data_IF_858243853512
#
_entry.id   IF_858243853512
#
_cell.length_a   1.000
_cell.length_b   1.000
_cell.length_c   1.000
_cell.angle_alpha   90.00
_cell.angle_beta   90.00
_cell.angle_gamma   90.00
#
_symmetry.space_group_name_H-M   'P 1'
#
loop_
_entity.id
_entity.type
_entity.pdbx_description
1 polymer ?
#
# COMPACT_ATOMS: atom_id res chain seq x y z
N UNK A 1 -26.26 -21.48 -46.94
CA UNK A 1 -24.32 -21.08 -46.67
C UNK A 1 -24.49 -19.71 -46.27
N UNK A 2 -25.45 -18.50 -46.72
CA UNK A 2 -25.70 -17.27 -46.71
C UNK A 2 -25.72 -16.83 -44.80
N UNK A 3 -26.58 -18.13 -44.39
CA UNK A 3 -26.56 -17.98 -43.00
C UNK A 3 -26.24 -18.65 -41.93
N UNK A 4 -25.18 -19.32 -42.31
CA UNK A 4 -24.06 -19.52 -41.14
C UNK A 4 -23.19 -18.54 -41.50
N UNK A 5 -22.56 -17.70 -42.87
CA UNK A 5 -22.08 -17.14 -42.25
C UNK A 5 -22.32 -15.79 -41.81
N UNK A 6 -23.56 -15.44 -41.69
CA UNK A 6 -24.27 -14.44 -41.30
C UNK A 6 -24.12 -14.81 -39.34
N UNK A 7 -23.99 -15.87 -39.29
CA UNK A 7 -24.24 -16.67 -37.75
C UNK A 7 -22.95 -16.08 -37.42
N UNK A 8 -21.82 -16.71 -38.20
CA UNK A 8 -20.70 -16.15 -37.26
C UNK A 8 -20.11 -15.28 -37.30
N UNK A 9 -20.43 -14.09 -38.42
CA UNK A 9 -20.43 -12.57 -38.02
C UNK A 9 -20.94 -12.25 -37.09
N UNK A 10 -22.24 -12.44 -36.96
CA UNK A 10 -23.01 -11.60 -35.36
C UNK A 10 -21.73 -12.26 -34.36
N UNK A 11 -21.61 -13.75 -34.20
CA UNK A 11 -20.90 -14.21 -32.72
C UNK A 11 -19.33 -13.51 -32.77
N UNK A 12 -18.99 -13.18 -34.25
CA UNK A 12 -17.49 -12.18 -33.86
C UNK A 12 -17.65 -10.66 -33.05
N UNK A 13 -19.00 -10.14 -33.60
CA UNK A 13 -19.05 -8.74 -33.53
C UNK A 13 -20.12 -8.91 -31.54
N UNK A 14 -20.35 -9.77 -31.33
CA UNK A 14 -20.47 -9.97 -29.61
C UNK A 14 -19.37 -10.28 -28.88
N UNK A 15 -18.43 -11.21 -29.82
CA UNK A 15 -17.22 -11.76 -28.83
C UNK A 15 -15.97 -10.18 -29.12
N UNK A 16 -16.16 -9.50 -30.12
CA UNK A 16 -15.60 -8.15 -29.71
C UNK A 16 -15.58 -6.85 -29.15
N UNK A 17 -17.24 -7.25 -28.78
CA UNK A 17 -17.94 -5.98 -27.97
C UNK A 17 -17.45 -6.77 -26.11
N UNK A 18 -17.98 -8.48 -26.20
CA UNK A 18 -17.85 -8.70 -24.87
C UNK A 18 -16.41 -8.72 -24.53
N UNK A 19 -15.20 -8.79 -25.41
CA UNK A 19 -13.80 -8.49 -24.96
C UNK A 19 -13.32 -7.12 -24.41
N UNK A 20 -13.84 -6.20 -25.14
CA UNK A 20 -13.67 -4.74 -24.85
C UNK A 20 -13.99 -4.55 -23.73
N UNK A 21 -15.35 -4.57 -23.32
CA UNK A 21 -15.83 -4.77 -21.79
C UNK A 21 -15.27 -4.94 -20.84
N UNK A 22 -14.53 -6.37 -20.97
CA UNK A 22 -13.91 -7.13 -20.28
C UNK A 22 -12.76 -6.36 -19.71
N UNK A 23 -11.82 -5.34 -21.24
CA UNK A 23 -10.67 -4.82 -20.46
C UNK A 23 -11.47 -3.78 -20.07
N UNK A 24 -12.25 -2.78 -19.93
CA UNK A 24 -12.36 -1.32 -19.37
C UNK A 24 -12.82 -1.96 -17.66
N UNK A 25 -13.41 -3.22 -18.30
CA UNK A 25 -13.57 -3.56 -16.31
C UNK A 25 -12.28 -4.26 -15.40
N UNK A 26 -11.37 -4.50 -16.55
CA UNK A 26 -9.96 -5.08 -15.31
C UNK A 26 -9.18 -3.69 -15.27
N UNK A 27 -9.27 -2.55 -16.29
CA UNK A 27 -9.11 -1.47 -15.58
C UNK A 27 -9.36 -0.78 -14.64
N UNK A 28 -10.68 -0.58 -14.64
CA UNK A 28 -11.48 -0.38 -13.41
C UNK A 28 -10.79 -0.50 -11.99
N UNK A 29 -11.02 -2.66 -12.50
CA UNK A 29 -10.73 -2.80 -10.66
C UNK A 29 -9.28 -2.39 -10.58
N UNK A 30 -7.94 -2.67 -11.79
CA UNK A 30 -6.51 -2.19 -11.13
C UNK A 30 -6.55 -0.70 -10.21
N UNK A 31 -7.66 0.28 -11.09
CA UNK A 31 -7.43 1.50 -10.32
C UNK A 31 -8.28 1.54 -8.96
N UNK A 32 -9.20 0.98 -8.89
CA UNK A 32 -9.84 1.05 -7.53
C UNK A 32 -9.09 -0.16 -6.58
N UNK A 33 -8.25 -0.87 -7.21
CA UNK A 33 -7.12 -1.63 -5.89
C UNK A 33 -6.04 -1.12 -5.86
N UNK A 34 -5.40 -0.17 -6.79
CA UNK A 34 -4.59 1.22 -6.35
C UNK A 34 -4.91 2.36 -5.20
N UNK A 35 -6.38 2.61 -5.41
CA UNK A 35 -6.90 3.86 -4.49
C UNK A 35 -6.89 2.92 -2.96
N UNK A 36 -7.74 1.71 -2.83
CA UNK A 36 -7.99 1.13 -1.80
C UNK A 36 -6.03 0.73 -1.39
N UNK A 37 -5.15 0.59 -2.15
CA UNK A 37 -3.77 0.09 -1.38
C UNK A 37 -3.06 1.60 -0.67
N UNK A 38 -3.75 2.70 -1.53
CA UNK A 38 -3.44 3.79 -0.85
C UNK A 38 -3.85 4.55 0.45
N UNK A 39 -5.10 4.16 0.28
CA UNK A 39 -5.91 4.54 2.03
C UNK A 39 -5.35 3.17 3.15
N UNK A 40 -5.40 1.78 2.57
CA UNK A 40 -4.30 1.09 3.82
C UNK A 40 -3.40 1.20 4.22
N UNK A 41 -2.13 1.64 2.96
CA UNK A 41 -1.05 2.27 3.28
C UNK A 41 -1.20 3.66 4.58
N UNK A 42 -2.25 4.74 3.90
CA UNK A 42 -2.13 5.81 5.20
C UNK A 42 -2.67 5.48 5.68
N UNK A 43 -3.88 4.52 6.11
CA UNK A 43 -4.37 4.20 7.70
C UNK A 43 -2.99 3.41 8.60
N UNK A 44 -2.28 2.77 7.70
CA UNK A 44 -1.02 2.32 8.58
C UNK A 44 -0.03 3.61 8.83
N UNK A 45 0.07 4.53 7.98
CA UNK A 45 0.81 5.98 8.28
C UNK A 45 0.35 6.67 9.43
N UNK A 46 -1.14 6.75 9.74
CA UNK A 46 -1.86 7.75 10.66
C UNK A 46 -2.26 6.38 11.83
N UNK A 47 -1.38 5.42 12.35
CA UNK A 47 -1.47 4.35 13.16
C UNK A 47 -0.10 4.44 13.92
N UNK A 48 1.06 4.98 13.61
CA UNK A 48 2.20 4.71 13.47
C UNK A 48 2.15 5.69 15.22
N UNK A 49 1.71 6.97 14.90
CA UNK A 49 1.92 7.85 16.45
C UNK A 49 1.25 7.40 17.29
N UNK A 50 0.08 6.57 17.27
CA UNK A 50 -0.52 5.94 18.31
C UNK A 50 0.03 4.70 19.24
N UNK A 51 1.05 4.01 18.28
CA UNK A 51 1.86 2.86 18.92
C UNK A 51 3.22 3.70 19.46
N UNK A 52 3.54 4.55 18.57
CA UNK A 52 4.86 5.65 19.48
C UNK A 52 4.38 6.15 20.92
N UNK A 53 3.30 6.31 20.97
CA UNK A 53 2.58 7.09 22.09
C UNK A 53 2.63 5.98 23.30
N UNK A 54 2.05 5.08 22.62
CA UNK A 54 1.92 3.42 23.63
C UNK A 54 2.96 3.38 23.87
N UNK A 55 4.06 2.93 23.09
CA UNK A 55 5.23 2.77 23.60
C UNK A 55 6.18 3.75 24.28
N UNK A 56 5.92 5.07 24.39
CA UNK A 56 6.85 6.24 25.13
C UNK A 56 6.08 6.23 26.60
N UNK A 57 4.69 5.50 26.66
CA UNK A 57 4.39 5.37 28.10
C UNK A 57 5.26 4.42 28.94
N UNK A 58 5.43 3.19 28.05
CA UNK A 58 6.32 2.21 28.83
C UNK A 58 7.24 2.18 29.18
N UNK A 59 8.24 2.90 27.36
CA UNK A 59 9.28 2.97 27.77
C UNK A 59 10.07 4.84 27.53
N UNK A 60 9.55 4.97 29.10
CA UNK A 60 10.08 6.36 29.01
C UNK A 60 11.72 7.23 28.94
N UNK A 61 12.54 6.24 28.66
CA UNK A 61 13.95 6.51 29.07
C UNK A 61 14.55 5.98 27.74
N UNK A 62 13.75 6.52 26.90
CA UNK A 62 14.29 5.42 25.32
C UNK A 62 13.99 6.62 24.24
N UNK A 63 14.15 7.93 24.32
CA UNK A 63 14.27 8.80 23.49
C UNK A 63 14.33 8.93 22.18
N UNK A 64 16.20 8.55 21.84
CA UNK A 64 17.29 8.29 21.02
C UNK A 64 16.37 7.40 20.04
N UNK A 65 15.86 5.98 20.39
CA UNK A 65 14.93 5.19 19.72
C UNK A 65 13.94 5.36 18.97
N UNK A 66 12.75 6.65 19.93
CA UNK A 66 11.90 7.00 19.39
C UNK A 66 12.25 8.05 18.25
N UNK A 67 13.21 9.21 18.70
CA UNK A 67 13.73 10.20 17.54
C UNK A 67 13.97 9.56 16.26
N UNK A 68 14.66 8.26 16.56
CA UNK A 68 14.85 7.60 14.98
C UNK A 68 13.96 7.17 14.64
N UNK A 69 12.56 6.69 14.51
CA UNK A 69 11.28 6.67 14.43
C UNK A 69 10.69 6.99 13.69
N UNK A 70 10.61 8.46 14.57
CA UNK A 70 9.73 9.83 14.08
C UNK A 70 10.78 10.48 12.76
N UNK A 71 12.13 10.40 13.08
CA UNK A 71 13.10 11.08 11.53
C UNK A 71 12.96 9.95 10.46
N UNK A 72 12.25 8.88 10.46
CA UNK A 72 11.79 7.43 9.54
C UNK A 72 10.79 8.01 9.20
N UNK A 73 9.56 8.40 9.63
CA UNK A 73 8.34 8.35 9.28
C UNK A 73 8.32 9.48 8.79
N UNK A 74 9.21 10.96 8.93
CA UNK A 74 8.89 12.26 8.34
C UNK A 74 9.94 12.16 7.30
N UNK A 75 10.79 10.85 6.35
CA UNK A 75 11.13 10.98 5.33
C UNK A 75 10.24 10.66 4.46
N UNK A 76 9.76 9.46 5.15
CA UNK A 76 8.24 8.48 3.79
C UNK A 76 7.27 9.59 4.24
N UNK A 77 7.27 10.78 4.59
CA UNK A 77 6.13 11.67 4.65
C UNK A 77 6.21 12.93 3.19
N UNK A 78 7.82 13.28 3.21
CA UNK A 78 8.49 14.11 2.67
C UNK A 78 7.96 14.29 1.33
N UNK A 79 7.64 13.18 1.12
CA UNK A 79 7.42 12.72 -0.23
C UNK A 79 8.15 12.43 -1.18
N UNK A 80 8.80 11.62 -1.80
CA UNK A 80 9.86 11.59 -3.26
C UNK A 80 9.31 10.64 -4.17
N UNK A 81 10.12 10.19 -5.01
CA UNK A 81 9.63 9.18 -5.91
C UNK A 81 9.34 7.96 -5.38
N UNK A 82 8.46 6.98 -6.17
CA UNK A 82 8.16 5.73 -6.19
C UNK A 82 9.08 4.85 -4.85
N UNK A 83 10.72 4.83 -5.60
CA UNK A 83 11.58 3.88 -5.30
C UNK A 83 12.25 4.77 -4.05
N UNK A 84 12.04 5.67 -4.07
CA UNK A 84 12.81 6.78 -2.60
C UNK A 84 11.25 6.64 -1.18
N UNK A 85 10.32 6.28 -1.43
CA UNK A 85 9.36 5.67 -0.75
C UNK A 85 9.26 3.83 -0.69
N UNK A 86 9.87 3.19 -1.18
CA UNK A 86 9.94 1.67 -0.90
C UNK A 86 11.69 1.90 -0.43
N UNK A 87 12.40 2.56 -0.46
CA UNK A 87 13.83 2.38 0.24
C UNK A 87 13.61 2.88 1.63
N UNK A 88 12.10 4.03 1.92
CA UNK A 88 12.18 4.63 3.35
C UNK A 88 11.16 3.40 4.02
N UNK A 89 10.16 2.93 3.45
CA UNK A 89 9.83 2.18 3.80
C UNK A 89 10.39 0.86 4.40
N UNK A 90 11.44 0.23 3.83
CA UNK A 90 12.50 -1.09 4.34
C UNK A 90 13.34 -0.53 5.67
N UNK A 91 13.67 0.85 5.39
CA UNK A 91 14.47 1.66 6.96
C UNK A 91 13.17 1.63 8.11
N UNK A 92 12.06 2.01 7.88
CA UNK A 92 11.11 2.16 8.80
C UNK A 92 11.01 1.12 8.94
N UNK A 93 10.66 -0.37 8.34
CA UNK A 93 10.69 -1.59 9.09
C UNK A 93 11.86 -2.35 10.15
N UNK A 94 13.12 -1.97 9.31
CA UNK A 94 13.93 -2.15 10.95
C UNK A 94 13.84 -1.10 11.90
N UNK A 95 13.65 0.09 11.51
CA UNK A 95 13.93 0.64 13.21
C UNK A 95 12.28 0.28 13.92
N UNK A 96 11.39 -0.30 13.22
CA UNK A 96 10.42 -0.88 13.62
C UNK A 96 10.48 -2.38 14.27
N UNK A 97 11.31 -3.11 13.96
CA UNK A 97 11.91 -4.29 14.57
C UNK A 97 13.11 -3.77 15.80
N UNK A 98 13.96 -2.51 16.15
CA UNK A 98 14.30 -2.74 17.02
C UNK A 98 13.21 -1.88 18.07
N UNK A 99 12.40 -1.50 17.71
CA UNK A 99 11.43 -0.61 18.43
C UNK A 99 10.96 -2.01 19.14
N UNK A 100 10.64 -2.70 18.69
CA UNK A 100 9.79 -4.20 19.25
C UNK A 100 10.77 -4.75 20.21
N UNK A 101 11.86 -5.00 19.62
CA UNK A 101 12.92 -5.31 20.70
C UNK A 101 13.48 -5.23 21.68
N UNK A 102 13.27 -3.77 22.05
CA UNK A 102 13.21 -3.15 23.03
C UNK A 102 12.14 -3.18 23.93
N UNK A 103 10.53 -3.11 23.38
CA UNK A 103 9.62 -3.11 24.16
C UNK A 103 9.52 -4.60 24.79
N UNK A 104 9.90 -5.40 23.90
CA UNK A 104 9.61 -6.81 24.57
C UNK A 104 10.79 -7.34 25.89
N UNK A 105 12.00 -6.39 25.52
CA UNK A 105 13.28 -6.45 26.66
C UNK A 105 12.31 -5.98 28.32
N UNK A 106 11.15 -4.46 28.14
CA UNK A 106 10.89 -4.33 29.14
C UNK A 106 8.77 -4.64 29.13
N UNK A 107 8.55 -5.66 29.56
CA UNK A 107 7.71 -6.29 29.77
C UNK A 107 6.25 -5.64 30.52
#
# INVERSE_FOLDING_TARGET
>A
MWYVVGGIALLLVIWLIASYNNLIKKKNVVEESFSTMDVYMKKRFDLIPNVVETVKGYAKHESETLEKVIAARNRIASGGSNEDRLKAENALTGTLKSLFALAEAYP
#
